data_IF_207824893785
#
_entry.id   IF_207824893785
#
_cell.length_a   1.000
_cell.length_b   1.000
_cell.length_c   1.000
_cell.angle_alpha   90.00
_cell.angle_beta   90.00
_cell.angle_gamma   90.00
#
_symmetry.space_group_name_H-M   'P 1'
#
loop_
_entity.id
_entity.type
_entity.pdbx_description
1 polymer ?
#
# COMPACT_ATOMS: atom_id res chain seq x y z
N UNK A 1 -11.67 -0.16 -3.19
CA UNK A 1 -11.48 -0.01 -1.51
C UNK A 1 -12.54 -0.33 -0.95
N UNK A 2 -12.54 -0.70 0.12
CA UNK A 2 -14.36 -1.43 0.80
C UNK A 2 -15.40 -0.51 1.03
N UNK A 3 -15.29 0.81 0.67
CA UNK A 3 -16.56 1.73 0.50
C UNK A 3 -17.13 1.34 -0.98
N UNK A 4 -16.03 1.38 -1.59
CA UNK A 4 -16.42 1.37 -3.44
C UNK A 4 -17.74 -0.16 -3.49
N UNK A 5 -16.83 -1.34 -2.64
CA UNK A 5 -17.44 -2.43 -2.73
C UNK A 5 -18.94 -2.49 -1.82
N UNK A 6 -18.79 -1.46 -0.98
CA UNK A 6 -20.00 -1.71 -0.43
C UNK A 6 -21.20 -0.66 -0.67
N UNK A 7 -20.58 0.40 -1.88
CA UNK A 7 -21.69 0.63 -2.73
C UNK A 7 -22.25 -0.12 -3.90
N UNK A 8 -21.58 -0.53 -4.10
CA UNK A 8 -21.78 -1.63 -5.05
C UNK A 8 -22.66 -2.67 -4.88
N UNK A 9 -22.21 -3.25 -3.56
CA UNK A 9 -23.18 -4.58 -3.18
C UNK A 9 -25.01 -4.38 -2.10
N UNK A 10 -24.53 -3.46 -1.31
CA UNK A 10 -25.32 -3.15 -0.29
C UNK A 10 -26.34 -1.80 -0.54
N UNK A 11 -25.53 -0.66 -1.54
CA UNK A 11 -26.41 0.76 -1.35
C UNK A 11 -26.45 0.32 -2.73
N UNK A 12 -26.07 -0.43 -3.80
CA UNK A 12 -27.06 -0.51 -4.91
C UNK A 12 -26.72 0.91 -5.93
N UNK A 13 -25.71 1.14 -5.81
CA UNK A 13 -25.59 2.45 -6.71
C UNK A 13 -23.69 2.12 -7.17
N UNK A 14 -23.81 1.45 -8.57
CA UNK A 14 -22.58 1.15 -9.05
C UNK A 14 -21.75 2.32 -9.50
N UNK A 15 -22.36 3.14 -10.01
CA UNK A 15 -21.43 4.82 -10.58
C UNK A 15 -21.21 5.33 -9.29
N UNK A 16 -21.49 5.75 -8.31
CA UNK A 16 -20.59 5.98 -7.12
C UNK A 16 -19.33 4.76 -6.65
N UNK A 17 -19.58 3.51 -7.02
CA UNK A 17 -18.83 2.63 -6.82
C UNK A 17 -17.68 2.42 -7.74
N UNK A 18 -17.66 2.78 -8.70
CA UNK A 18 -16.88 2.93 -9.81
C UNK A 18 -15.94 4.21 -9.48
N UNK A 19 -16.91 5.45 -9.10
CA UNK A 19 -16.00 6.83 -9.13
C UNK A 19 -15.09 6.20 -7.72
N UNK A 20 -15.50 5.70 -6.91
CA UNK A 20 -14.91 5.60 -5.69
C UNK A 20 -13.82 4.34 -5.94
N UNK A 21 -14.31 3.55 -6.45
CA UNK A 21 -13.06 2.27 -7.19
C UNK A 21 -11.86 3.01 -7.80
N UNK A 22 -11.81 3.75 -7.98
CA UNK A 22 -10.79 4.66 -8.94
C UNK A 22 -9.98 5.50 -8.27
N UNK A 23 -10.38 5.89 -6.86
CA UNK A 23 -9.77 6.81 -5.76
C UNK A 23 -8.45 6.30 -5.53
N UNK A 24 -7.87 6.91 -6.07
CA UNK A 24 -5.93 6.37 -5.19
C UNK A 24 -5.63 6.75 -4.36
N UNK A 25 -5.47 5.97 -3.22
CA UNK A 25 -5.34 6.87 -1.57
C UNK A 25 -3.99 7.14 -1.39
N UNK A 26 -2.62 7.26 -2.57
CA UNK A 26 -1.25 7.51 -2.58
C UNK A 26 -1.25 8.95 -3.58
N UNK A 27 -1.97 9.03 -4.01
CA UNK A 27 -1.82 10.33 -4.99
C UNK A 27 -2.12 11.09 -4.09
N UNK A 28 -2.58 11.82 -3.20
CA UNK A 28 -3.03 11.93 -1.74
C UNK A 28 -1.97 11.88 -0.74
N UNK A 29 -1.66 13.25 -0.32
CA UNK A 29 -0.40 13.81 0.77
C UNK A 29 -0.51 13.26 1.67
N UNK A 30 -2.06 12.93 2.33
CA UNK A 30 -2.29 13.51 3.50
C UNK A 30 -4.04 12.36 3.78
N UNK A 31 -3.84 11.93 4.90
CA UNK A 31 -5.86 11.30 5.27
C UNK A 31 -6.03 12.38 5.17
N UNK A 32 -6.54 13.37 5.42
CA UNK A 32 -7.58 14.76 4.98
C UNK A 32 -7.71 14.52 3.40
N UNK A 33 -6.66 14.63 2.67
CA UNK A 33 -7.28 15.09 1.48
C UNK A 33 -7.67 14.03 1.03
N UNK A 34 -7.33 12.91 1.35
CA UNK A 34 -7.93 11.17 0.61
C UNK A 34 -9.54 11.76 1.16
N UNK A 35 -9.76 12.07 2.65
CA UNK A 35 -11.33 12.11 3.06
C UNK A 35 -11.77 13.13 2.00
N UNK A 36 -11.35 14.07 1.51
CA UNK A 36 -11.89 15.10 0.66
C UNK A 36 -12.28 14.49 -0.65
N UNK A 37 -11.18 14.15 -0.86
CA UNK A 37 -11.56 13.29 -2.11
C UNK A 37 -12.40 12.26 -2.12
N UNK A 38 -12.67 11.57 -1.21
CA UNK A 38 -13.93 10.50 -0.99
C UNK A 38 -15.55 11.63 -0.74
N UNK A 39 -15.14 12.56 0.19
CA UNK A 39 -16.41 12.63 0.25
C UNK A 39 -17.13 13.80 -0.79
N UNK A 40 -15.83 14.33 -1.82
CA UNK A 40 -16.26 15.35 -3.26
C UNK A 40 -17.03 14.12 -4.12
N UNK A 41 -16.61 13.08 -4.50
CA UNK A 41 -17.44 12.24 -5.29
C UNK A 41 -18.53 11.74 -5.20
N UNK A 42 -18.93 11.77 -3.41
CA UNK A 42 -20.03 11.43 -2.66
C UNK A 42 -21.05 12.75 -2.67
N UNK A 43 -20.48 14.11 -2.50
CA UNK A 43 -21.03 14.92 -2.89
C UNK A 43 -21.58 15.23 -4.22
N UNK A 44 -20.84 15.20 -5.57
CA UNK A 44 -21.39 15.05 -6.88
C UNK A 44 -22.21 14.54 -7.03
N UNK A 45 -21.70 12.96 -6.84
CA UNK A 45 -23.12 11.94 -6.67
C UNK A 45 -24.25 12.19 -6.19
N UNK A 46 -24.41 13.02 -5.39
CA UNK A 46 -25.49 13.16 -3.91
C UNK A 46 -26.57 14.26 -5.35
N UNK A 47 -25.85 15.48 -5.83
CA UNK A 47 -26.33 16.60 -6.25
C UNK A 47 -26.81 16.03 -7.58
N UNK A 48 -26.77 14.94 -8.11
CA UNK A 48 -27.20 14.17 -9.55
C UNK A 48 -28.80 13.78 -9.28
N UNK A 49 -28.95 13.22 -7.52
CA UNK A 49 -29.48 12.26 -7.42
C UNK A 49 -31.15 13.16 -7.72
N UNK A 50 -32.29 12.98 -7.72
CA UNK A 50 -33.58 13.14 -7.07
C UNK A 50 -34.52 12.02 -6.53
N UNK A 51 -33.54 11.54 -5.75
CA UNK A 51 -33.94 10.44 -5.01
C UNK A 51 -32.83 9.83 -4.31
N UNK A 52 -32.44 9.88 -3.31
CA UNK A 52 -30.97 9.04 -2.33
C UNK A 52 -31.75 8.09 -2.41
N UNK A 53 -30.54 6.77 -2.71
CA UNK A 53 -30.98 5.71 -2.35
C UNK A 53 -30.68 5.14 -1.10
N UNK A 54 -31.60 4.31 -0.07
CA UNK A 54 -31.43 3.65 0.98
C UNK A 54 -30.79 2.68 0.95
N UNK A 55 -29.66 1.82 1.79
CA UNK A 55 -29.26 0.74 2.48
C UNK A 55 -30.60 0.20 3.15
N UNK A 56 -30.34 -1.28 2.73
CA UNK A 56 -31.11 -2.03 3.78
C UNK A 56 -30.76 -2.77 4.80
N UNK A 57 -31.60 -2.85 5.90
CA UNK A 57 -31.34 -2.88 7.26
C UNK A 57 -30.75 -4.08 7.13
N UNK A 58 -29.53 -4.41 7.88
CA UNK A 58 -28.57 -5.25 7.89
C UNK A 58 -27.27 -5.29 7.31
N UNK A 59 -27.71 -4.53 6.31
CA UNK A 59 -26.20 -4.44 5.16
C UNK A 59 -25.58 -2.85 5.53
N UNK A 60 -25.60 -2.03 6.64
CA UNK A 60 -25.16 -0.78 6.83
C UNK A 60 -23.57 -0.65 6.79
N UNK A 61 -23.05 0.62 6.48
CA UNK A 61 -22.08 0.61 6.08
C UNK A 61 -21.10 0.97 7.69
N UNK A 62 -20.24 -0.56 8.26
CA UNK A 62 -19.21 -0.29 9.04
C UNK A 62 -18.49 0.74 9.14
N UNK A 63 -17.88 1.76 9.76
CA UNK A 63 -16.50 2.56 10.13
C UNK A 63 -15.93 2.05 10.87
N UNK A 64 -14.39 1.11 10.68
CA UNK A 64 -13.78 0.56 11.76
C UNK A 64 -12.37 1.57 11.29
N UNK A 65 -12.06 1.73 12.90
CA UNK A 65 -10.55 2.69 12.89
C UNK A 65 -9.86 1.22 13.41
N UNK A 66 -8.29 1.47 12.83
CA UNK A 66 -6.99 1.04 13.43
C UNK A 66 -6.07 1.86 13.87
N UNK A 67 -5.41 1.17 15.28
CA UNK A 67 -4.28 1.89 15.18
C UNK A 67 -3.22 1.19 15.36
N UNK A 68 -2.36 0.97 14.76
CA UNK A 68 -0.94 0.22 14.50
C UNK A 68 0.22 0.44 16.02
N UNK A 69 0.39 -0.43 16.56
CA UNK A 69 1.47 -0.18 17.01
C UNK A 69 2.71 -0.91 17.10
N UNK A 70 3.68 -0.51 17.06
CA UNK A 70 5.40 -0.80 16.23
C UNK A 70 5.96 -1.27 17.72
N UNK A 71 6.46 -2.58 17.71
CA UNK A 71 7.36 -2.86 18.86
C UNK A 71 8.91 -3.51 18.20
N UNK A 72 9.84 -3.37 19.00
CA UNK A 72 11.29 -3.91 18.36
C UNK A 72 11.69 -5.34 18.02
N UNK A 73 11.42 -5.82 17.16
CA UNK A 73 11.78 -7.45 16.86
C UNK A 73 13.08 -8.12 17.52
N UNK A 74 13.72 -7.35 17.87
CA UNK A 74 15.52 -7.65 18.73
C UNK A 74 16.41 -8.17 17.47
N UNK A 75 15.56 -8.11 15.73
CA UNK A 75 16.06 -8.34 14.71
C UNK A 75 17.52 -7.29 14.17
N UNK A 76 18.81 -7.50 13.94
CA UNK A 76 19.60 -6.76 13.29
C UNK A 76 19.76 -6.93 11.89
N UNK A 77 19.70 -6.45 10.74
CA UNK A 77 20.39 -6.50 10.00
C UNK A 77 21.79 -5.94 8.91
N UNK A 78 22.75 -6.22 9.18
CA UNK A 78 23.73 -5.08 9.39
C UNK A 78 24.66 -5.45 7.36
N UNK A 79 23.45 -6.49 6.64
CA UNK A 79 24.35 -6.27 4.97
C UNK A 79 23.07 -6.37 4.65
N UNK A 80 23.21 -6.50 3.01
CA UNK A 80 22.28 -6.38 1.95
C UNK A 80 21.83 -8.08 1.85
N UNK A 81 23.12 -8.75 2.07
CA UNK A 81 22.86 -10.21 1.93
C UNK A 81 21.72 -11.04 3.14
N UNK A 82 21.84 -10.04 4.14
CA UNK A 82 21.02 -10.73 5.51
C UNK A 82 19.85 -10.09 5.59
N UNK A 83 19.61 -9.13 4.50
CA UNK A 83 17.97 -9.00 4.26
C UNK A 83 17.45 -9.84 3.58
N UNK A 84 18.13 -10.08 2.64
CA UNK A 84 16.91 -11.17 2.04
C UNK A 84 16.73 -12.14 2.69
N UNK A 85 17.65 -12.80 3.54
CA UNK A 85 17.47 -13.94 4.52
C UNK A 85 16.34 -13.71 5.33
N UNK A 86 16.35 -12.15 6.22
CA UNK A 86 15.36 -11.44 6.84
C UNK A 86 14.27 -11.41 6.17
N UNK A 87 13.79 -11.02 4.56
CA UNK A 87 12.31 -10.78 4.27
C UNK A 87 11.71 -12.04 4.01
N UNK A 88 12.19 -13.26 3.82
CA UNK A 88 11.87 -14.94 3.67
C UNK A 88 11.06 -15.21 4.85
N UNK A 89 12.08 -14.45 6.31
CA UNK A 89 11.96 -15.03 7.34
C UNK A 89 10.39 -14.07 8.45
N UNK A 90 10.56 -12.59 8.18
CA UNK A 90 9.97 -11.77 8.45
C UNK A 90 8.33 -11.88 8.54
N UNK A 91 7.96 -11.48 9.54
CA UNK A 91 5.92 -11.77 9.42
C UNK A 91 5.70 -11.07 8.77
N UNK A 92 4.50 -11.63 7.38
CA UNK A 92 4.01 -10.36 6.65
C UNK A 92 3.63 -8.96 7.58
N UNK A 93 3.07 -9.03 8.55
CA UNK A 93 3.22 -7.64 9.42
C UNK A 93 4.32 -6.95 9.43
N UNK A 94 5.55 -7.30 9.64
CA UNK A 94 6.50 -6.46 9.44
C UNK A 94 6.40 -5.89 8.15
N UNK A 95 6.57 -7.20 7.10
CA UNK A 95 6.88 -6.51 5.74
C UNK A 95 5.60 -5.13 5.42
N UNK A 96 4.85 -5.66 5.92
CA UNK A 96 3.59 -4.42 5.71
C UNK A 96 4.14 -3.58 6.99
N UNK A 97 4.72 -3.18 7.74
CA UNK A 97 4.75 -1.95 8.50
C UNK A 97 6.32 -1.12 7.22
N UNK A 98 7.09 -2.01 6.84
CA UNK A 98 8.28 -1.37 6.18
C UNK A 98 8.61 -1.08 5.12
N UNK A 99 6.92 -1.64 4.31
CA UNK A 99 6.29 -0.92 2.87
C UNK A 99 5.70 -0.28 3.29
N UNK A 100 4.39 -0.50 3.46
CA UNK A 100 2.96 0.02 3.51
C UNK A 100 3.07 1.43 4.49
N UNK A 101 3.12 1.11 6.13
CA UNK A 101 3.32 1.76 7.38
C UNK A 101 4.45 3.24 6.40
N UNK A 102 5.78 2.62 6.03
CA UNK A 102 6.51 3.69 5.97
C UNK A 102 6.57 4.22 4.63
N UNK A 103 5.92 4.35 4.06
CA UNK A 103 5.13 4.76 2.95
C UNK A 103 4.44 6.11 3.37
N UNK A 104 3.60 5.53 4.70
CA UNK A 104 2.46 6.25 4.73
C UNK A 104 3.49 7.35 5.80
N UNK A 105 4.31 7.22 6.46
CA UNK A 105 5.03 8.20 6.98
C UNK A 105 5.96 8.61 6.36
N UNK A 106 6.23 8.63 5.10
CA UNK A 106 6.77 9.94 4.33
C UNK A 106 6.14 9.96 3.14
N UNK A 107 4.56 10.17 3.40
CA UNK A 107 4.03 10.91 2.36
C UNK A 107 3.84 10.65 0.96
N UNK A 108 4.55 9.15 0.66
CA UNK A 108 4.05 8.55 -0.01
C UNK A 108 6.04 7.74 -0.85
N UNK A 109 6.71 8.59 -0.57
CA UNK A 109 8.19 8.81 -1.44
C UNK A 109 9.07 7.76 -0.90
N UNK A 110 9.14 6.97 0.46
CA UNK A 110 9.95 5.23 -0.13
C UNK A 110 9.63 4.91 0.92
N UNK A 111 9.37 3.59 1.19
CA UNK A 111 9.82 2.08 1.67
C UNK A 111 11.00 2.08 2.62
N UNK A 112 10.75 1.67 3.87
CA UNK A 112 12.26 1.32 4.61
C UNK A 112 13.26 0.71 3.93
N UNK A 113 13.28 -0.17 3.20
CA UNK A 113 14.10 -1.02 2.81
C UNK A 113 14.74 -0.33 1.93
N UNK A 114 14.24 0.27 0.36
CA UNK A 114 14.84 0.75 0.04
C UNK A 114 15.70 2.30 0.55
N UNK A 115 14.99 2.55 1.48
CA UNK A 115 15.82 4.21 2.22
C UNK A 115 17.20 3.30 2.97
N UNK A 116 17.16 2.33 3.17
CA UNK A 116 17.79 1.43 4.52
C UNK A 116 19.34 1.12 3.16
N UNK A 117 19.00 0.89 2.18
CA UNK A 117 19.42 0.29 1.07
C UNK A 117 20.40 1.23 0.31
N UNK A 118 19.89 2.36 0.20
CA UNK A 118 21.06 3.64 -0.65
C UNK A 118 22.27 3.97 0.44
N UNK A 119 22.15 3.42 1.08
CA UNK A 119 23.81 3.77 1.96
C UNK A 119 24.64 2.75 1.25
N UNK A 120 24.34 2.01 0.53
CA UNK A 120 25.36 1.09 -0.41
C UNK A 120 25.17 0.73 -2.06
N UNK A 121 26.17 1.66 -2.24
CA UNK A 121 26.39 2.02 -3.64
C UNK A 121 26.43 0.37 -4.64
N UNK A 122 26.52 -0.44 -4.17
CA UNK A 122 26.43 -1.68 -4.87
C UNK A 122 24.90 -1.92 -5.51
N UNK A 123 24.13 -1.21 -4.21
CA UNK A 123 22.35 -1.81 -4.20
C UNK A 123 21.96 -0.59 -5.19
N UNK A 124 22.39 0.79 -5.85
CA UNK A 124 21.35 2.06 -6.33
C UNK A 124 20.80 0.76 -7.65
N UNK A 125 20.65 0.19 -8.39
CA UNK A 125 20.18 -0.29 -9.66
C UNK A 125 18.78 -1.22 -8.41
N UNK A 126 18.63 -2.22 -7.64
CA UNK A 126 18.23 -2.55 -6.70
C UNK A 126 17.15 -1.57 -6.13
N UNK A 127 17.61 -0.58 -5.63
CA UNK A 127 16.89 0.67 -4.95
C UNK A 127 15.85 0.95 -5.89
N UNK A 128 15.98 1.44 -7.49
CA UNK A 128 15.74 1.76 -8.28
C UNK A 128 14.38 1.07 -8.81
N UNK A 129 14.98 -0.29 -9.24
CA UNK A 129 13.58 -1.00 -9.22
C UNK A 129 12.90 -1.43 -8.11
N UNK A 130 13.04 -1.70 -6.92
CA UNK A 130 12.15 -1.52 -5.56
C UNK A 130 10.90 -0.04 -5.31
N UNK A 131 11.55 0.95 -5.67
CA UNK A 131 10.89 1.72 -5.68
C UNK A 131 9.79 1.88 -7.07
N UNK A 132 10.30 0.95 -7.89
CA UNK A 132 8.77 1.02 -9.02
C UNK A 132 7.87 0.06 -9.00
N UNK A 133 8.11 -1.22 -7.88
CA UNK A 133 6.83 -1.94 -7.77
C UNK A 133 5.83 -1.02 -7.03
N UNK A 134 4.28 -1.90 -7.90
CA UNK A 134 3.50 -1.42 -7.67
C UNK A 134 2.91 -1.83 -6.45
N UNK A 135 2.92 -1.86 -5.43
CA UNK A 135 2.74 -2.42 -4.22
C UNK A 135 1.34 -3.09 -3.85
N UNK A 136 0.55 -1.95 -4.60
CA UNK A 136 -1.04 -2.14 -4.19
C UNK A 136 -1.93 -3.05 -4.88
N UNK A 137 -1.27 -3.53 -5.82
CA UNK A 137 -1.96 -4.61 -6.53
C UNK A 137 -1.27 -6.06 -6.00
N UNK A 138 -0.70 -6.07 -4.98
CA UNK A 138 -0.01 -7.26 -4.82
C UNK A 138 -0.11 -7.31 -2.93
N UNK A 139 -1.01 -8.38 -2.49
CA UNK A 139 -1.03 -9.34 -1.52
C UNK A 139 0.11 -9.27 -1.15
N UNK A 140 0.54 -8.97 0.87
CA UNK A 140 1.64 -9.21 1.15
C UNK A 140 2.65 -10.84 1.02
N UNK A 141 2.29 -11.61 0.44
CA UNK A 141 3.26 -12.81 0.04
C UNK A 141 3.35 -12.51 -1.10
N UNK A 142 2.86 -11.96 -1.79
CA UNK A 142 3.23 -11.86 -3.95
C UNK A 142 4.26 -10.93 -3.82
N UNK A 143 3.82 -9.37 -2.57
CA UNK A 143 4.98 -8.16 -2.33
C UNK A 143 6.32 -8.93 -2.29
N UNK A 144 6.19 -9.76 -0.71
CA UNK A 144 7.52 -10.60 -0.59
C UNK A 144 8.23 -11.59 -1.56
N UNK A 145 7.61 -12.19 -2.21
CA UNK A 145 8.04 -13.00 -3.66
C UNK A 145 8.54 -11.87 -4.74
N UNK A 146 8.18 -10.55 -4.88
CA UNK A 146 8.63 -10.07 -5.86
C UNK A 146 9.75 -8.78 -5.23
N UNK A 147 9.68 -8.66 -3.86
CA UNK A 147 10.87 -8.31 -3.53
C UNK A 147 12.14 -9.04 -3.39
N UNK A 148 11.67 -10.40 -3.35
CA UNK A 148 12.96 -11.30 -3.31
C UNK A 148 13.80 -11.66 -4.44
N UNK A 149 12.71 -11.22 -6.16
CA UNK A 149 13.43 -12.19 -7.18
C UNK A 149 13.89 -10.41 -7.85
N UNK A 150 13.55 -9.68 -7.45
CA UNK A 150 14.63 -8.22 -7.24
C UNK A 150 15.71 -8.71 -6.85
N UNK A 151 15.80 -8.84 -5.37
CA UNK A 151 16.93 -9.41 -4.92
C UNK A 151 18.11 -10.43 -6.14
N UNK A 152 17.31 -11.28 -6.14
CA UNK A 152 17.92 -12.73 -6.98
C UNK A 152 18.37 -11.79 -8.46
N UNK A 153 17.30 -10.68 -9.03
CA UNK A 153 17.95 -10.62 -10.50
C UNK A 153 19.22 -9.96 -10.03
N UNK A 154 19.04 -9.21 -9.11
CA UNK A 154 20.17 -7.75 -9.14
C UNK A 154 21.46 -8.52 -8.24
N UNK A 155 21.36 -9.39 -7.96
CA UNK A 155 22.54 -9.90 -7.35
C UNK A 155 23.13 -10.96 -8.13
N UNK A 156 22.90 -11.26 -9.92
CA UNK A 156 23.40 -11.94 -10.33
C UNK A 156 23.96 -10.87 -12.09
N UNK A 157 24.05 -10.00 -11.76
CA UNK A 157 24.43 -8.76 -12.81
C UNK A 157 26.19 -9.39 -12.42
N UNK A 158 26.55 -9.91 -13.52
CA UNK A 158 28.08 -10.06 -13.72
C UNK A 158 28.94 -9.15 -13.86
N UNK A 159 29.95 -9.56 -12.62
CA UNK A 159 31.08 -8.28 -12.67
C UNK A 159 31.72 -8.17 -14.25
N UNK A 160 31.30 -7.22 -14.57
CA UNK A 160 31.98 -6.62 -15.98
C UNK A 160 33.58 -6.63 -16.13
N UNK A 161 34.41 -7.55 -16.31
CA UNK A 161 35.91 -7.26 -15.84
C UNK A 161 36.62 -5.78 -16.59
#
# INVERSE_FOLDING_TARGET
NDLARWCWEALGDPVLAEELGLVDPYKETSMAGLRSTLTDAIEDRLWGLDRIPWCRAGFELHLVASRLVAYDTGERIPTPAALVEAIERMSLRSLFFHVHEARRRTNGATDDFSLWLEQFETCRDLVGSLRELDFYFLNLSQLRQEILDLFAKHSNMPSVA
#
